data_IF_941086116756
#
_entry.id   IF_941086116756
#
_cell.length_a   1.000
_cell.length_b   1.000
_cell.length_c   1.000
_cell.angle_alpha   90.00
_cell.angle_beta   90.00
_cell.angle_gamma   90.00
#
_symmetry.space_group_name_H-M   'P 1'
#
loop_
_entity.id
_entity.type
_entity.pdbx_description
1 polymer ?
#
# COMPACT_ATOMS: atom_id res chain seq x y z
N UNK A 1 -1.02 1.91 9.06
CA UNK A 1 -0.34 2.15 10.46
C UNK A 1 -1.40 1.04 11.47
N UNK A 2 -0.94 0.81 12.44
CA UNK A 2 -1.73 0.09 13.43
C UNK A 2 -2.75 -1.22 13.34
N UNK A 3 -2.62 -2.10 12.36
CA UNK A 3 -3.21 -3.46 12.06
C UNK A 3 -2.73 -4.04 12.80
N UNK A 4 -3.72 -4.68 13.52
CA UNK A 4 -3.70 -5.85 14.32
C UNK A 4 -4.07 -7.08 13.85
N UNK A 5 -3.56 -8.27 14.23
CA UNK A 5 -4.49 -9.68 14.32
C UNK A 5 -4.99 -9.73 15.83
N UNK A 6 -6.71 -10.70 15.80
CA UNK A 6 -6.84 -10.79 16.81
C UNK A 6 -7.13 -12.27 17.22
N UNK A 7 -6.53 -12.45 18.58
CA UNK A 7 -6.40 -13.80 19.65
C UNK A 7 -7.40 -13.79 20.06
N UNK A 8 -8.48 -14.59 19.96
CA UNK A 8 -9.94 -15.07 20.52
C UNK A 8 -10.15 -16.41 21.20
N UNK A 9 -10.26 -15.98 22.90
CA UNK A 9 -10.17 -17.09 23.66
C UNK A 9 -11.25 -17.65 23.72
N UNK A 10 -11.86 -18.66 24.20
CA UNK A 10 -12.63 -19.68 23.92
C UNK A 10 -12.88 -20.89 24.95
N UNK A 11 -13.57 -21.60 25.60
CA UNK A 11 -13.99 -22.60 25.93
C UNK A 11 -13.38 -23.44 25.51
N UNK A 12 -13.57 -23.84 24.02
CA UNK A 12 -12.90 -25.02 23.57
C UNK A 12 -11.79 -25.09 22.16
N UNK A 13 -11.31 -23.66 22.58
CA UNK A 13 -9.60 -23.19 22.02
C UNK A 13 -9.80 -22.01 21.72
N UNK A 14 -8.38 -21.44 21.39
CA UNK A 14 -8.13 -20.13 20.81
C UNK A 14 -8.30 -20.01 19.19
N UNK A 15 -8.53 -19.11 19.01
CA UNK A 15 -8.96 -18.74 17.27
C UNK A 15 -8.43 -17.17 17.23
N UNK A 16 -7.62 -17.36 16.09
CA UNK A 16 -6.74 -16.63 15.47
C UNK A 16 -7.35 -16.00 14.33
N UNK A 17 -7.52 -14.71 13.89
CA UNK A 17 -7.47 -13.94 12.84
C UNK A 17 -6.21 -13.33 12.88
N UNK A 18 -5.82 -13.52 11.55
CA UNK A 18 -4.61 -13.03 10.91
C UNK A 18 -4.59 -11.34 10.71
N UNK A 19 -6.17 -10.72 10.13
CA UNK A 19 -6.50 -9.15 9.94
C UNK A 19 -5.48 -9.65 8.27
N UNK A 20 -5.52 -8.39 7.40
CA UNK A 20 -4.22 -8.23 6.31
C UNK A 20 -3.27 -8.06 7.14
N UNK A 21 -2.21 -8.91 6.17
CA UNK A 21 -1.10 -8.41 6.81
C UNK A 21 0.29 -8.99 5.65
N UNK A 22 1.23 -7.98 5.82
CA UNK A 22 2.60 -8.80 5.70
C UNK A 22 3.85 -8.76 6.65
N UNK A 23 4.62 -9.50 6.31
CA UNK A 23 5.73 -9.79 7.27
C UNK A 23 6.86 -8.72 6.59
N UNK A 24 6.89 -7.51 6.57
CA UNK A 24 8.39 -6.42 6.85
C UNK A 24 9.08 -6.22 7.92
N UNK A 25 10.67 -6.89 7.64
CA UNK A 25 11.64 -6.71 8.64
C UNK A 25 11.70 -5.25 8.28
N UNK A 26 11.82 -4.44 7.53
CA UNK A 26 11.84 -3.00 7.75
C UNK A 26 10.73 -1.73 7.32
N UNK A 27 9.70 -2.10 8.60
CA UNK A 27 8.76 -1.03 8.33
C UNK A 27 9.14 0.40 8.00
N UNK A 28 8.57 1.11 7.36
CA UNK A 28 8.54 2.58 7.42
C UNK A 28 7.88 3.30 8.89
N UNK A 29 7.09 2.98 8.95
CA UNK A 29 6.12 3.29 10.31
C UNK A 29 5.70 2.27 10.86
N UNK A 30 5.80 2.13 12.26
CA UNK A 30 5.42 1.04 13.42
C UNK A 30 6.83 0.54 13.59
N UNK A 31 6.71 -0.59 14.32
CA UNK A 31 7.38 -1.90 14.72
C UNK A 31 7.33 -3.31 13.69
N UNK A 32 8.36 -3.51 13.16
CA UNK A 32 8.50 -4.81 12.57
C UNK A 32 7.31 -5.87 13.35
N UNK A 33 6.35 -6.53 12.92
CA UNK A 33 5.26 -7.89 13.43
C UNK A 33 5.84 -8.62 14.12
N UNK A 34 5.56 -8.28 15.23
CA UNK A 34 6.05 -9.17 16.70
C UNK A 34 6.31 -11.06 16.49
N UNK A 35 7.19 -11.59 15.67
CA UNK A 35 7.17 -12.87 15.24
C UNK A 35 7.45 -14.10 16.30
N UNK A 36 7.80 -13.40 17.70
CA UNK A 36 8.04 -14.07 18.60
C UNK A 36 7.29 -14.17 19.50
N UNK A 37 5.58 -13.27 19.81
CA UNK A 37 4.53 -13.25 20.24
C UNK A 37 3.59 -14.05 19.41
N UNK A 38 3.93 -14.43 18.09
CA UNK A 38 3.19 -15.51 17.53
C UNK A 38 3.65 -16.44 17.46
N UNK A 39 5.07 -16.98 17.73
CA UNK A 39 5.75 -18.51 18.22
C UNK A 39 5.25 -18.82 19.29
N UNK A 40 5.08 -17.52 19.99
CA UNK A 40 4.62 -18.30 21.75
C UNK A 40 2.79 -18.47 21.82
N UNK A 41 2.15 -17.88 20.68
CA UNK A 41 0.87 -18.55 20.66
C UNK A 41 0.67 -19.66 20.02
N UNK A 42 2.07 -20.05 19.26
CA UNK A 42 1.93 -21.45 18.67
C UNK A 42 2.31 -23.05 19.85
N UNK A 43 2.59 -22.33 20.88
CA UNK A 43 2.83 -23.29 22.28
C UNK A 43 1.32 -23.62 22.51
N UNK A 44 0.47 -22.91 22.72
CA UNK A 44 -0.94 -23.34 22.62
C UNK A 44 -1.78 -23.94 22.01
N UNK A 45 -2.80 -24.81 22.14
CA UNK A 45 -3.57 -25.32 21.39
C UNK A 45 -4.29 -23.95 20.68
N UNK A 46 -4.08 -23.91 19.62
CA UNK A 46 -4.71 -22.92 18.59
C UNK A 46 -5.74 -24.01 17.81
N UNK A 47 -7.36 -23.75 18.08
CA UNK A 47 -8.16 -24.04 17.37
C UNK A 47 -8.29 -24.16 15.95
N UNK A 48 -8.50 -22.79 15.70
CA UNK A 48 -8.86 -22.23 14.47
C UNK A 48 -7.64 -21.08 13.94
N UNK A 49 -7.18 -21.26 12.65
CA UNK A 49 -6.49 -20.07 12.10
C UNK A 49 -7.09 -19.20 10.69
N UNK A 50 -7.76 -18.29 10.72
CA UNK A 50 -8.37 -17.29 10.10
C UNK A 50 -7.21 -16.65 9.26
N UNK A 51 -7.10 -16.58 8.21
CA UNK A 51 -5.87 -16.43 7.57
C UNK A 51 -6.03 -15.28 6.23
N UNK A 52 -5.48 -13.91 5.73
CA UNK A 52 -6.04 -13.49 4.49
C UNK A 52 -5.21 -14.28 3.18
N UNK A 53 -5.67 -14.56 2.66
CA UNK A 53 -5.40 -15.32 1.39
C UNK A 53 -5.09 -13.98 0.21
N UNK A 54 -5.13 -12.97 0.10
CA UNK A 54 -5.16 -12.33 -1.11
C UNK A 54 -4.33 -12.09 -1.73
N UNK A 55 -2.77 -12.56 -1.46
CA UNK A 55 -1.71 -12.98 -2.42
C UNK A 55 -1.23 -14.07 -2.27
N UNK A 56 -2.21 -15.33 -2.15
CA UNK A 56 -1.78 -16.76 -1.68
C UNK A 56 -0.94 -17.21 -3.28
N UNK A 57 -1.21 -16.52 -4.55
CA UNK A 57 -0.77 -16.93 -5.65
C UNK A 57 0.44 -16.63 -5.56
N UNK A 58 0.83 -15.60 -5.08
CA UNK A 58 2.36 -15.17 -5.87
C UNK A 58 3.19 -15.87 -5.03
N UNK A 59 4.44 -16.49 -5.37
CA UNK A 59 5.49 -17.07 -4.60
C UNK A 59 6.37 -16.45 -4.02
N UNK A 60 7.16 -16.70 -3.14
CA UNK A 60 8.12 -15.89 -2.76
C UNK A 60 7.94 -14.81 -1.49
N UNK A 61 8.06 -13.48 -1.24
CA UNK A 61 7.89 -12.93 -0.63
C UNK A 61 7.89 -11.77 -0.70
N UNK A 62 6.70 -10.54 -0.40
CA UNK A 62 6.88 -9.28 -0.50
C UNK A 62 7.40 -8.19 0.00
N UNK A 63 7.67 -7.71 -0.67
CA UNK A 63 9.22 -6.47 -0.66
C UNK A 63 9.18 -5.69 0.37
N UNK A 64 9.95 -5.16 1.48
CA UNK A 64 9.49 -4.53 1.51
C UNK A 64 9.39 -3.11 1.44
N UNK A 65 8.32 -1.77 2.04
CA UNK A 65 7.62 -0.77 1.94
C UNK A 65 9.30 0.19 1.63
N UNK A 66 10.10 -0.03 2.05
CA UNK A 66 11.55 0.63 2.23
C UNK A 66 12.23 0.74 0.53
N UNK A 67 11.77 -0.11 0.38
CA UNK A 67 12.55 -0.34 -1.42
C UNK A 67 11.42 0.80 -2.59
N UNK A 68 10.62 0.96 -1.99
CA UNK A 68 9.66 2.28 -2.53
C UNK A 68 10.11 3.63 -2.23
N UNK A 69 11.13 3.72 -0.91
CA UNK A 69 11.33 4.72 -0.36
C UNK A 69 12.79 5.11 -1.89
N UNK A 70 13.78 4.07 -1.74
CA UNK A 70 15.16 4.55 -2.73
C UNK A 70 14.26 4.76 -4.26
N UNK A 71 13.35 3.78 -4.57
CA UNK A 71 12.88 4.40 -6.04
C UNK A 71 12.00 5.84 -6.35
N UNK A 72 11.42 5.82 -5.06
CA UNK A 72 11.19 7.36 -5.48
C UNK A 72 12.21 8.40 -4.79
N UNK A 73 13.17 8.19 -3.97
CA UNK A 73 14.26 8.54 -4.03
C UNK A 73 15.39 9.06 -5.21
N UNK A 74 15.21 8.24 -6.31
CA UNK A 74 16.11 7.83 -7.55
C UNK A 74 14.70 8.81 -8.65
N UNK A 75 13.68 8.96 -8.33
CA UNK A 75 12.18 9.38 -9.70
C UNK A 75 12.48 11.28 -9.10
N UNK A 76 12.50 11.60 -8.16
CA UNK A 76 12.47 12.72 -6.90
C UNK A 76 14.25 13.48 -7.70
N UNK A 77 15.33 12.54 -7.21
CA UNK A 77 16.29 13.01 -7.98
C UNK A 77 16.67 13.69 -9.17
N UNK A 78 15.91 12.38 -10.27
CA UNK A 78 16.07 12.85 -11.74
C UNK A 78 15.55 13.66 -12.37
N UNK A 79 14.25 14.48 -11.76
CA UNK A 79 13.43 15.10 -12.05
C UNK A 79 13.45 16.14 -12.53
N UNK A 80 13.92 16.61 -13.62
CA UNK A 80 13.81 18.13 -14.09
C UNK A 80 12.87 18.84 -14.06
N UNK A 81 11.50 18.47 -13.58
CA UNK A 81 10.64 19.25 -13.32
C UNK A 81 9.14 19.28 -12.02
N UNK A 82 8.10 19.08 -12.05
CA UNK A 82 7.16 18.79 -11.28
C UNK A 82 7.17 17.85 -11.12
N UNK A 83 7.39 16.95 -9.96
CA UNK A 83 7.25 15.31 -9.51
C UNK A 83 5.29 15.41 -8.85
N UNK A 84 4.75 14.08 -10.04
CA UNK A 84 3.08 13.93 -9.47
C UNK A 84 3.13 12.70 -9.01
N UNK A 85 3.12 12.78 -7.21
CA UNK A 85 3.00 10.99 -6.90
C UNK A 85 1.23 11.18 -6.52
N UNK A 86 0.94 9.71 -7.43
CA UNK A 86 -0.64 9.44 -7.03
C UNK A 86 -0.49 8.37 -5.69
N UNK A 87 -1.17 8.27 -4.69
CA UNK A 87 -1.29 7.02 -4.33
C UNK A 87 -2.63 7.57 -3.10
N UNK A 88 -3.17 6.09 -2.30
CA UNK A 88 -3.92 6.07 -1.62
C UNK A 88 -3.96 7.05 -0.55
N UNK A 89 -4.90 7.30 0.21
CA UNK A 89 -4.42 8.11 1.32
C UNK A 89 -4.75 7.41 2.51
N UNK A 90 -5.15 6.42 2.30
CA UNK A 90 -5.03 5.44 3.44
C UNK A 90 -3.89 4.71 4.09
N UNK A 91 -2.82 4.78 3.00
CA UNK A 91 -1.56 4.50 3.16
C UNK A 91 -0.26 5.54 3.63
N UNK A 92 -0.86 5.76 4.70
CA UNK A 92 0.12 6.67 5.61
C UNK A 92 1.61 6.70 5.12
N UNK A 93 2.00 5.20 5.56
CA UNK A 93 3.77 5.04 5.04
C UNK A 93 4.04 5.22 3.59
N UNK A 94 3.09 5.54 2.71
CA UNK A 94 3.90 6.34 1.53
C UNK A 94 3.73 7.70 1.69
N UNK A 95 2.89 8.10 2.64
CA UNK A 95 2.71 9.82 2.20
C UNK A 95 3.83 10.19 3.20
N UNK A 96 4.50 9.27 4.32
CA UNK A 96 5.62 10.20 4.71
C UNK A 96 6.90 9.64 3.87
N UNK A 97 6.94 8.62 3.26
CA UNK A 97 8.05 8.30 2.20
C UNK A 97 8.15 9.53 1.29
N UNK A 98 7.09 10.00 0.91
CA UNK A 98 7.31 11.13 -0.43
C UNK A 98 7.45 12.10 0.44
N UNK A 99 6.70 12.27 1.69
CA UNK A 99 7.43 13.54 2.69
C UNK A 99 9.18 14.18 2.44
N UNK A 100 9.57 12.89 3.16
CA UNK A 100 10.71 12.47 3.65
C UNK A 100 11.72 12.39 2.06
N UNK A 101 11.28 12.62 1.35
CA UNK A 101 12.17 12.26 -0.10
C UNK A 101 12.23 13.58 -0.72
N UNK A 102 10.90 14.74 -0.77
CA UNK A 102 10.61 15.88 -0.95
C UNK A 102 11.67 16.42 -0.15
N UNK A 103 11.34 16.62 0.83
CA UNK A 103 12.26 17.10 2.14
C UNK A 103 14.15 16.94 1.64
N UNK A 104 14.47 15.97 1.15
CA UNK A 104 15.79 15.43 1.18
C UNK A 104 16.34 16.03 -0.15
N UNK A 105 15.59 16.13 -1.12
CA UNK A 105 15.76 16.85 -2.42
C UNK A 105 15.46 18.14 -2.00
N UNK A 106 15.23 19.43 -0.83
CA UNK A 106 14.58 20.28 -0.71
C UNK A 106 13.73 20.68 -1.66
N UNK A 107 12.52 20.28 -1.89
CA UNK A 107 10.96 20.32 -2.89
C UNK A 107 9.82 21.01 -1.71
N UNK A 108 9.32 21.44 -2.41
CA UNK A 108 7.82 21.62 -1.33
C UNK A 108 6.96 20.65 -1.64
N UNK A 109 5.94 20.13 -0.66
CA UNK A 109 4.75 19.52 -1.10
C UNK A 109 3.76 20.34 -0.86
N UNK A 110 2.95 20.00 -2.75
CA UNK A 110 1.58 20.18 -2.31
C UNK A 110 0.74 19.17 -2.32
N UNK A 111 -0.40 18.94 -1.02
CA UNK A 111 -1.20 17.82 -1.10
C UNK A 111 -2.61 18.01 -1.56
N UNK A 112 -3.15 17.48 -2.09
CA UNK A 112 -4.27 17.46 -3.40
C UNK A 112 -4.93 16.44 -3.39
N UNK A 113 -6.47 16.63 -3.52
CA UNK A 113 -7.64 15.38 -2.97
C UNK A 113 -8.07 15.47 -1.60
N UNK A 114 -9.47 16.00 -1.47
CA UNK A 114 -10.28 15.68 -0.60
C UNK A 114 -9.86 14.75 0.57
N UNK A 115 -9.50 13.17 0.41
CA UNK A 115 -9.29 12.59 1.59
C UNK A 115 -7.68 12.62 1.97
N UNK A 116 -7.10 13.15 0.53
CA UNK A 116 -5.55 13.32 1.33
C UNK A 116 -5.25 14.90 2.06
N UNK A 117 -6.05 15.66 1.74
CA UNK A 117 -6.35 16.81 2.84
C UNK A 117 -7.07 16.81 3.88
N UNK A 118 -8.03 15.78 4.25
CA UNK A 118 -8.87 15.07 5.60
C UNK A 118 -7.23 14.22 6.20
N UNK A 119 -6.97 13.47 6.21
CA UNK A 119 -6.35 12.22 6.60
C UNK A 119 -4.55 12.97 7.19
N UNK A 120 -4.31 13.93 6.22
CA UNK A 120 -3.03 14.01 6.57
C UNK A 120 -2.79 14.74 7.83
N UNK A 121 -3.28 16.21 8.00
CA UNK A 121 -3.61 16.71 9.78
C UNK A 121 -3.96 15.92 10.71
N UNK A 122 -4.81 14.76 11.06
CA UNK A 122 -5.18 13.71 11.51
C UNK A 122 -4.09 12.63 12.02
N UNK A 123 -3.02 12.37 10.87
CA UNK A 123 -2.05 11.28 11.03
C UNK A 123 -0.77 12.40 11.40
N UNK A 124 -1.02 13.76 11.68
CA UNK A 124 0.08 14.41 12.08
C UNK A 124 -0.17 14.67 13.84
N UNK A 125 -1.45 15.11 13.79
CA UNK A 125 -1.97 15.10 15.07
C UNK A 125 -1.55 13.83 15.84
N UNK A 126 -1.38 12.44 15.60
CA UNK A 126 -1.74 11.02 16.21
C UNK A 126 -0.16 11.02 15.78
N UNK A 127 0.76 11.20 15.56
CA UNK A 127 2.32 11.00 15.48
C UNK A 127 2.67 10.05 14.53
N UNK A 128 1.59 9.95 13.43
CA UNK A 128 1.61 8.68 12.61
C UNK A 128 2.57 9.31 11.47
N UNK A 129 2.51 10.98 10.92
CA UNK A 129 3.41 11.40 10.50
C UNK A 129 3.40 12.81 10.82
N UNK A 130 5.19 12.78 10.47
CA UNK A 130 6.59 13.72 10.82
C UNK A 130 6.54 14.30 9.31
N UNK A 131 6.07 16.36 9.85
CA UNK A 131 6.51 16.75 8.62
C UNK A 131 7.23 17.91 9.33
N UNK A 132 8.10 18.37 8.56
CA UNK A 132 8.99 19.52 8.80
C UNK A 132 8.29 21.06 8.72
N UNK A 133 8.35 22.25 9.39
CA UNK A 133 7.73 22.96 9.04
C UNK A 133 8.42 23.61 7.95
N UNK A 134 7.57 25.00 6.82
CA UNK A 134 7.81 24.64 5.94
C UNK A 134 7.72 23.90 4.18
N UNK A 135 7.88 22.69 4.47
CA UNK A 135 7.56 21.81 3.58
C UNK A 135 6.60 21.54 2.65
N UNK A 136 5.39 22.03 3.34
CA UNK A 136 3.76 21.76 2.87
C UNK A 136 4.10 23.13 2.27
N UNK A 137 3.07 23.50 1.12
CA UNK A 137 2.80 24.69 0.04
C UNK A 137 1.72 24.62 0.20
N UNK A 138 1.13 26.27 0.13
CA UNK A 138 -0.52 26.56 -0.35
C UNK A 138 -0.45 27.16 -1.69
N UNK A 139 -1.81 26.79 -2.37
CA UNK A 139 -1.85 26.91 -3.64
C UNK A 139 -1.74 28.10 -4.30
N UNK A 140 -1.58 29.33 -3.66
CA UNK A 140 -0.75 30.24 -4.07
C UNK A 140 0.60 30.57 -4.14
N UNK A 141 1.00 29.69 -3.19
CA UNK A 141 2.66 29.55 -2.96
C UNK A 141 2.84 28.56 -4.47
N UNK A 142 2.25 28.08 -4.81
CA UNK A 142 2.70 27.02 -5.64
C UNK A 142 2.75 27.27 -6.98
N UNK A 143 2.68 28.80 -7.33
CA UNK A 143 2.53 29.61 -9.18
C UNK A 143 3.71 30.08 -8.92
N UNK A 144 4.23 30.17 -7.62
CA UNK A 144 5.98 30.81 -7.71
C UNK A 144 6.68 30.09 -7.41
N UNK A 145 6.82 29.17 -6.91
CA UNK A 145 7.88 27.97 -6.86
C UNK A 145 8.40 27.74 -8.48
N UNK A 146 9.60 27.11 -8.82
CA UNK A 146 9.96 26.75 -9.61
C UNK A 146 9.53 25.30 -10.22
N UNK A 147 9.56 24.78 -11.16
CA UNK A 147 8.59 23.62 -11.34
C UNK A 147 9.68 22.40 -10.29
N UNK A 148 10.96 22.51 -10.89
CA UNK A 148 11.60 21.34 -9.81
C UNK A 148 11.91 21.53 -8.19
N UNK A 149 11.44 22.38 -7.60
CA UNK A 149 11.00 22.38 -6.33
C UNK A 149 9.52 21.67 -5.99
N UNK A 150 9.08 21.76 -6.55
CA UNK A 150 7.49 21.26 -6.53
C UNK A 150 7.65 19.37 -6.48
N UNK A 151 6.70 18.80 -5.59
CA UNK A 151 6.03 17.33 -5.71
C UNK A 151 4.92 18.00 -4.94
N UNK A 152 3.66 17.50 -6.31
CA UNK A 152 2.42 17.07 -5.30
C UNK A 152 2.05 15.70 -4.97
N UNK A 153 1.39 15.75 -4.16
CA UNK A 153 0.98 13.98 -3.46
C UNK A 153 -0.26 14.44 -4.01
N UNK A 154 -1.24 13.24 -4.56
CA UNK A 154 -2.44 13.38 -4.93
C UNK A 154 -3.07 12.04 -4.67
N UNK A 155 -4.36 11.56 -4.65
CA UNK A 155 -5.27 10.84 -4.95
C UNK A 155 -5.41 10.44 -6.30
N UNK A 156 -6.44 9.87 -6.22
CA UNK A 156 -6.78 9.15 -7.66
C UNK A 156 -5.95 7.92 -8.74
N UNK A 157 -5.05 6.92 -7.55
CA UNK A 157 -4.43 5.93 -8.00
C UNK A 157 -5.19 5.23 -9.27
N UNK A 158 -6.64 4.91 -8.73
CA UNK A 158 -7.43 3.65 -9.51
C UNK A 158 -8.16 4.56 -10.64
N UNK A 159 -7.85 5.66 -11.23
CA UNK A 159 -8.67 6.35 -12.32
C UNK A 159 -9.97 7.03 -12.11
N UNK A 160 -10.31 6.88 -10.59
CA UNK A 160 -12.25 7.12 -10.24
C UNK A 160 -11.69 8.54 -10.93
N UNK A 161 -13.37 8.98 -11.53
CA UNK A 161 -13.61 10.18 -12.31
C UNK A 161 -13.24 11.25 -11.77
N UNK A 162 -14.04 11.38 -10.37
CA UNK A 162 -13.69 13.09 -9.37
C UNK A 162 -12.48 12.95 -8.86
N UNK A 163 -11.28 12.35 -8.81
CA UNK A 163 -10.43 12.08 -7.85
C UNK A 163 -9.58 13.33 -8.65
N UNK A 164 -8.38 13.78 -7.70
CA UNK A 164 -7.39 14.60 -8.16
C UNK A 164 -6.47 14.56 -9.54
N UNK A 165 -6.01 13.72 -9.47
CA UNK A 165 -5.40 13.18 -10.63
C UNK A 165 -5.89 13.00 -11.74
N UNK A 166 -7.26 12.07 -11.65
CA UNK A 166 -8.09 12.05 -13.20
C UNK A 166 -8.79 13.31 -13.58
N UNK A 167 -8.85 14.27 -12.91
CA UNK A 167 -9.06 15.82 -13.15
C UNK A 167 -8.05 16.61 -13.72
N UNK A 168 -7.13 16.13 -12.95
CA UNK A 168 -5.70 16.68 -13.78
C UNK A 168 -5.49 16.06 -15.22
N UNK A 169 -5.33 15.44 -15.35
CA UNK A 169 -5.56 14.07 -16.67
C UNK A 169 -6.69 15.01 -17.35
N UNK A 170 -7.73 15.35 -17.17
CA UNK A 170 -8.98 15.74 -17.64
C UNK A 170 -8.44 17.33 -18.34
N UNK A 171 -7.51 18.36 -17.34
CA UNK A 171 -7.88 19.92 -17.64
C UNK A 171 -8.80 20.09 -16.82
N UNK A 172 -9.18 19.70 -15.96
CA UNK A 172 -10.01 20.03 -15.30
C UNK A 172 -9.92 20.30 -13.35
N UNK A 173 -8.69 20.06 -13.34
CA UNK A 173 -8.20 20.47 -11.83
C UNK A 173 -7.75 21.94 -11.89
N UNK A 174 -8.70 22.66 -10.14
CA UNK A 174 -8.60 24.09 -10.35
C UNK A 174 -7.33 24.35 -9.90
N UNK A 175 -6.26 23.58 -9.15
CA UNK A 175 -5.27 24.26 -8.76
C UNK A 175 -3.87 24.06 -9.33
N UNK A 176 -4.27 22.68 -10.56
CA UNK A 176 -3.49 22.13 -10.93
C UNK A 176 -3.45 22.03 -12.61
N UNK A 177 -2.46 21.95 -13.26
CA UNK A 177 -2.67 21.42 -14.82
C UNK A 177 -0.99 20.82 -15.25
N UNK A 178 -1.45 19.57 -15.53
CA UNK A 178 -0.20 18.85 -16.54
C UNK A 178 0.36 19.83 -17.72
N UNK A 179 1.84 19.71 -17.31
CA UNK A 179 2.54 20.61 -18.40
C UNK A 179 3.61 19.90 -18.86
N UNK A 180 4.69 19.68 -20.18
CA UNK A 180 5.70 18.99 -20.70
C UNK A 180 6.55 19.18 -19.73
N UNK A 181 7.06 17.98 -19.21
CA UNK A 181 8.38 17.95 -18.71
C UNK A 181 8.32 17.45 -16.84
N UNK A 182 6.55 17.78 -16.80
CA UNK A 182 6.03 16.96 -15.25
C UNK A 182 6.19 15.63 -15.42
N UNK A 183 6.69 15.06 -14.28
CA UNK A 183 7.06 13.61 -14.03
C UNK A 183 6.08 13.00 -12.95
N UNK A 184 4.94 12.51 -14.06
CA UNK A 184 3.57 11.39 -12.92
C UNK A 184 4.07 10.18 -12.16
N UNK A 185 3.78 9.32 -11.01
CA UNK A 185 4.28 8.35 -10.71
C UNK A 185 2.66 7.83 -9.79
N UNK A 186 2.08 6.74 -10.48
CA UNK A 186 1.77 5.88 -9.99
C UNK A 186 1.83 4.89 -8.92
N UNK A 187 2.10 5.58 -8.11
CA UNK A 187 2.37 4.83 -6.81
C UNK A 187 1.36 3.68 -6.00
N UNK A 188 0.51 3.00 -6.45
CA UNK A 188 -0.34 2.19 -6.68
C UNK A 188 -0.52 0.86 -7.77
N UNK A 189 -0.81 -0.10 -7.23
CA UNK A 189 -1.59 -1.05 -8.44
C UNK A 189 -2.92 -0.83 -8.44
N UNK A 190 -3.16 -1.24 -9.75
CA UNK A 190 -4.71 -0.98 -10.14
C UNK A 190 -5.52 -2.12 -9.17
N UNK A 191 -6.54 -1.94 -8.73
CA UNK A 191 -7.22 -2.71 -8.33
C UNK A 191 -8.57 -4.06 -9.43
N UNK A 192 -8.30 -4.97 -9.26
CA UNK A 192 -9.11 -5.59 -10.44
C UNK A 192 -10.19 -5.22 -10.70
N UNK A 193 -10.19 -4.98 -11.98
CA UNK A 193 -11.90 -4.10 -12.53
C UNK A 193 -11.36 -2.91 -13.20
N UNK A 194 -10.72 -1.64 -11.90
CA UNK A 194 -10.24 -0.54 -12.92
C UNK A 194 -8.74 -0.12 -13.52
N UNK A 195 -8.50 -1.79 -14.27
CA UNK A 195 -7.37 -1.07 -15.33
C UNK A 195 -7.18 -0.64 -16.09
N UNK A 196 -8.35 -0.72 -17.25
CA UNK A 196 -9.25 0.51 -18.16
C UNK A 196 -9.38 1.66 -17.66
N UNK A 197 -9.73 2.06 -16.43
CA UNK A 197 -9.77 3.70 -15.92
C UNK A 197 -8.40 3.96 -15.91
N UNK A 198 -7.47 3.40 -14.90
CA UNK A 198 -6.13 4.06 -14.84
C UNK A 198 -5.50 3.76 -16.24
N UNK A 199 -5.84 3.50 -16.99
CA UNK A 199 -5.11 3.28 -18.47
C UNK A 199 -5.56 4.20 -19.27
N UNK A 200 -6.45 4.50 -19.34
CA UNK A 200 -7.16 6.16 -19.66
C UNK A 200 -6.97 7.10 -18.96
N UNK A 201 -6.66 7.23 -17.72
CA UNK A 201 -6.01 8.27 -16.97
C UNK A 201 -4.17 8.52 -17.63
N UNK A 202 -3.25 7.20 -17.56
CA UNK A 202 -2.26 7.37 -18.15
C UNK A 202 -2.26 7.94 -19.53
N UNK A 203 -2.66 7.38 -20.02
CA UNK A 203 -2.70 7.59 -21.68
C UNK A 203 -3.14 9.54 -21.62
N UNK A 204 -4.10 9.59 -21.04
CA UNK A 204 -5.01 11.53 -21.08
C UNK A 204 -3.10 12.02 -20.38
N UNK A 205 -2.91 11.61 -19.16
CA UNK A 205 -1.21 12.19 -19.49
C UNK A 205 -0.16 12.20 -20.20
N UNK A 206 0.02 11.36 -20.90
CA UNK A 206 1.01 11.37 -21.77
C UNK A 206 0.98 12.02 -22.93
N UNK A 207 -0.65 12.12 -23.07
CA UNK A 207 -1.33 13.27 -24.14
C UNK A 207 -0.71 14.66 -24.09
N UNK A 208 -0.10 14.74 -22.65
CA UNK A 208 -0.50 16.02 -22.17
C UNK A 208 1.20 16.63 -22.02
N UNK A 209 2.23 15.45 -22.35
CA UNK A 209 3.54 15.86 -22.67
C UNK A 209 4.42 15.42 -21.01
N UNK A 210 2.95 14.81 -20.25
CA UNK A 210 4.08 14.03 -18.88
C UNK A 210 4.82 12.71 -19.13
N UNK A 211 5.74 12.65 -18.18
CA UNK A 211 6.52 11.26 -18.52
C UNK A 211 5.72 10.34 -17.07
N UNK A 212 4.81 9.18 -17.74
CA UNK A 212 4.84 8.62 -16.84
C UNK A 212 4.74 6.81 -16.48
N UNK A 213 5.51 7.13 -15.04
CA UNK A 213 5.89 5.92 -14.19
C UNK A 213 5.00 5.23 -13.70
N UNK A 214 4.67 3.93 -14.09
CA UNK A 214 3.41 3.20 -13.98
C UNK A 214 3.86 2.02 -14.02
N UNK A 215 3.03 0.65 -13.00
CA UNK A 215 2.82 -0.94 -13.30
C UNK A 215 4.27 -1.57 -13.01
N UNK A 216 4.24 -2.51 -13.01
CA UNK A 216 5.74 -3.65 -12.41
C UNK A 216 6.88 -3.22 -13.24
N UNK A 217 7.15 -2.22 -14.08
CA UNK A 217 8.07 -1.77 -15.06
C UNK A 217 9.20 -0.80 -13.85
N UNK A 218 8.56 -0.21 -12.56
CA UNK A 218 9.11 0.69 -11.94
C UNK A 218 8.58 -0.16 -10.77
N UNK A 219 9.38 -0.19 -9.67
CA UNK A 219 9.52 -0.48 -8.28
C UNK A 219 8.81 0.47 -7.44
N UNK A 220 8.20 1.17 -7.81
CA UNK A 220 7.35 2.32 -7.37
C UNK A 220 6.21 1.79 -5.95
N UNK A 221 5.49 1.05 -5.99
CA UNK A 221 4.68 0.13 -5.55
C UNK A 221 5.00 -1.47 -4.58
N UNK A 222 4.10 -1.68 -3.26
CA UNK A 222 4.52 -2.94 -2.96
C UNK A 222 3.17 -3.28 -2.19
N UNK A 223 3.06 -4.14 -2.47
CA UNK A 223 1.44 -4.64 -1.91
C UNK A 223 1.34 -4.91 -0.26
N UNK A 224 -0.28 -4.85 0.18
CA UNK A 224 -0.08 -4.49 1.95
C UNK A 224 -0.03 -6.00 2.58
N UNK A 225 -0.47 -7.05 1.23
CA UNK A 225 -0.71 -8.33 1.82
C UNK A 225 0.52 -9.31 1.97
N UNK A 226 0.63 -10.44 2.51
CA UNK A 226 1.68 -11.30 2.70
C UNK A 226 1.88 -12.18 1.10
N UNK A 227 2.79 -12.83 0.40
CA UNK A 227 3.35 -13.46 -0.49
C UNK A 227 2.80 -14.90 -0.23
N UNK A 228 3.42 -16.53 -0.73
CA UNK A 228 3.33 -17.36 -0.07
C UNK A 228 4.30 -17.58 1.45
N UNK A 229 5.30 -17.21 1.17
CA UNK A 229 6.08 -17.73 2.52
C UNK A 229 6.19 -17.00 3.44
N UNK A 230 5.22 -15.68 3.24
CA UNK A 230 4.68 -15.05 4.79
C UNK A 230 3.57 -16.02 5.39
N UNK A 231 2.84 -16.58 4.33
CA UNK A 231 1.73 -16.77 4.64
C UNK A 231 1.87 -18.26 5.25
N UNK A 232 3.31 -19.30 4.73
CA UNK A 232 3.48 -20.33 5.34
C UNK A 232 4.12 -19.75 7.04
N UNK A 233 4.71 -18.67 6.68
CA UNK A 233 5.81 -18.53 8.12
C UNK A 233 4.42 -18.50 9.04
N UNK A 234 3.36 -17.50 9.29
CA UNK A 234 2.54 -17.37 9.86
C UNK A 234 1.84 -18.81 10.35
N UNK A 235 1.45 -19.35 9.35
CA UNK A 235 0.97 -21.07 9.46
C UNK A 235 2.09 -21.80 10.56
N UNK A 236 3.26 -21.87 10.16
CA UNK A 236 4.53 -22.36 11.03
C UNK A 236 4.19 -22.11 12.22
N UNK A 237 3.99 -20.38 12.56
CA UNK A 237 4.15 -19.98 13.65
C UNK A 237 3.02 -20.35 14.87
N UNK A 238 1.88 -20.29 14.11
CA UNK A 238 0.71 -20.53 14.58
C UNK A 238 0.04 -21.44 15.27
N UNK A 239 0.69 -22.52 14.33
CA UNK A 239 0.31 -24.50 14.50
C UNK A 239 -0.95 -24.47 14.56
N UNK A 240 -2.18 -23.92 13.79
CA UNK A 240 -3.42 -24.24 14.24
C UNK A 240 -3.99 -25.86 13.62
N UNK A 241 -4.92 -25.97 15.12
CA UNK A 241 -5.50 -27.27 14.49
C UNK A 241 -6.83 -28.09 13.20
N UNK A 242 -6.87 -26.28 13.04
CA UNK A 242 -7.75 -26.31 11.93
C UNK A 242 -7.29 -24.73 11.16
N UNK A 243 -8.20 -24.72 10.07
CA UNK A 243 -7.12 -23.72 9.00
C UNK A 243 -8.42 -23.67 8.02
N UNK A 244 -8.81 -21.80 7.80
CA UNK A 244 -9.77 -21.71 7.30
C UNK A 244 -8.97 -19.96 6.55
N UNK A 245 -8.92 -20.56 5.52
CA UNK A 245 -8.56 -19.01 4.32
C UNK A 245 -9.40 -18.52 4.28
N UNK A 246 -9.06 -17.01 4.75
CA UNK A 246 -10.30 -16.17 4.39
C UNK A 246 -9.69 -14.73 3.44
N UNK A 247 -10.61 -13.61 3.35
CA UNK A 247 -10.01 -12.52 2.43
C UNK A 247 -9.57 -13.08 0.90
N UNK A 248 -10.25 -12.85 -0.07
CA UNK A 248 -9.74 -13.40 -1.23
C UNK A 248 -11.10 -14.00 -2.03
N UNK A 249 -10.97 -14.06 -3.61
CA UNK A 249 -11.48 -14.85 -4.37
C UNK A 249 -11.15 -16.62 -4.31
N UNK A 250 -12.56 -17.18 -4.21
CA UNK A 250 -12.42 -18.57 -3.87
C UNK A 250 -11.20 -19.31 -4.64
N UNK A 251 -10.74 -19.02 -5.87
CA UNK A 251 -9.20 -19.08 -6.07
C UNK A 251 -8.06 -18.98 -4.80
N UNK A 252 -7.96 -17.48 -4.53
CA UNK A 252 -7.13 -17.33 -3.68
C UNK A 252 -7.30 -18.50 -2.44
N UNK A 253 -8.57 -18.06 -1.90
CA UNK A 253 -8.80 -19.48 -0.61
C UNK A 253 -8.22 -20.43 -0.87
N UNK A 254 -8.63 -21.37 -2.48
CA UNK A 254 -8.28 -22.50 -2.79
C UNK A 254 -6.11 -22.59 -2.87
N UNK A 255 -6.25 -21.74 -3.19
CA UNK A 255 -4.47 -21.94 -3.56
C UNK A 255 -4.09 -21.91 -1.76
N UNK A 256 -4.66 -20.57 -1.04
CA UNK A 256 -3.71 -20.64 0.79
C UNK A 256 -4.05 -22.64 0.83
N UNK A 257 -5.32 -23.32 0.32
CA UNK A 257 -5.95 -23.92 0.99
C UNK A 257 -4.43 -24.94 1.11
N UNK A 258 -4.46 -25.21 -0.42
CA UNK A 258 -3.09 -25.96 -1.15
C UNK A 258 -1.63 -25.73 -0.10
N UNK A 259 -1.22 -24.37 0.08
CA UNK A 259 -0.44 -24.09 1.14
C UNK A 259 -0.53 -24.63 2.22
N UNK A 260 -1.35 -24.85 2.89
CA UNK A 260 -1.31 -25.13 4.10
C UNK A 260 -1.12 -26.63 4.05
N UNK A 261 -2.05 -27.50 3.32
CA UNK A 261 -1.60 -28.82 3.19
C UNK A 261 -0.20 -29.41 2.56
N UNK A 262 0.58 -28.33 1.84
CA UNK A 262 1.82 -28.42 1.47
C UNK A 262 2.83 -28.19 3.25
N UNK A 263 2.46 -27.68 3.99
CA UNK A 263 2.75 -27.69 5.28
C UNK A 263 2.66 -28.83 6.02
N UNK A 264 1.95 -30.02 5.50
CA UNK A 264 1.53 -31.27 6.20
C UNK A 264 0.22 -30.99 6.72
N UNK A 265 -0.74 -30.37 7.04
CA UNK A 265 -1.93 -30.18 7.34
C UNK A 265 -3.28 -31.17 6.64
N UNK A 266 -3.66 -32.30 7.63
CA UNK A 266 -4.82 -32.98 6.84
C UNK A 266 -5.85 -32.02 5.75
N UNK A 267 -6.49 -32.80 5.20
CA UNK A 267 -7.12 -31.74 4.25
C UNK A 267 -8.73 -31.60 4.90
N UNK A 268 -8.82 -32.66 5.79
CA UNK A 268 -9.93 -32.91 6.58
C UNK A 268 -10.15 -31.69 7.47
N UNK A 269 -8.95 -30.78 8.07
CA UNK A 269 -8.70 -29.71 8.42
C UNK A 269 -8.94 -28.73 7.87
N UNK A 270 -9.02 -28.43 7.10
CA UNK A 270 -9.11 -27.35 6.01
C UNK A 270 -10.16 -27.01 5.50
N UNK A 271 -10.65 -25.84 5.55
CA UNK A 271 -12.39 -25.41 5.55
C UNK A 271 -12.27 -24.51 4.63
N UNK A 272 -12.22 -24.38 2.46
CA UNK A 272 -12.45 -23.41 2.11
C UNK A 272 -14.04 -23.40 2.47
N UNK A 273 -14.53 -21.93 2.65
CA UNK A 273 -16.12 -21.79 2.97
C UNK A 273 -16.35 -20.33 1.75
N UNK A 274 -17.74 -20.31 1.17
CA UNK A 274 -18.58 -19.08 1.35
C UNK A 274 -19.31 -18.69 1.96
N UNK A 275 -19.49 -17.13 1.56
CA UNK A 275 -20.48 -16.56 2.56
C UNK A 275 -21.73 -17.24 2.92
N UNK A 276 -22.05 -17.11 4.00
CA UNK A 276 -23.39 -17.59 4.60
C UNK A 276 -23.50 -19.51 4.74
#
# INVERSE_FOLDING_TARGET
PDSVGLVIRTPVGIVVHSGDFKIDYTPVIGSPTDLNRLAQLGTKPVLLLLSDSTYAELPGYTPSERVVSDTLDHIVAGASGRVIITTFSSLISRIQQVIDVAVKHNRYVFITGRSMEEIVPVAVEEGYLTIPPNVLCRSDELKRLPHNRVVVLTTGSQGEPTSALVRMANRDHSQIQIVPGDTVVMSATPVPGNEALVNKTVDSLFRQGADVIYGKVSQVHVHGHGSQEELKLLFDLVKPKFFMPVHGEYRHLKVHAKLAESLGMAKDNIFVLEDG
#
